data_IF_128122224936
#
_entry.id   IF_128122224936
#
_cell.length_a   1.000
_cell.length_b   1.000
_cell.length_c   1.000
_cell.angle_alpha   90.00
_cell.angle_beta   90.00
_cell.angle_gamma   90.00
#
_symmetry.space_group_name_H-M   'P 1'
#
loop_
_entity.id
_entity.type
_entity.pdbx_description
1 polymer ?
#
# COMPACT_ATOMS: atom_id res chain seq x y z
N UNK A 1 38.27 -10.43 25.77
CA UNK A 1 36.92 -9.67 25.13
C UNK A 1 35.88 -8.68 25.22
N UNK A 2 35.49 -8.85 26.55
CA UNK A 2 34.77 -8.22 27.34
C UNK A 2 34.90 -6.49 27.03
N UNK A 3 36.39 -6.04 27.08
CA UNK A 3 36.71 -4.29 26.52
C UNK A 3 36.01 -3.85 25.18
N UNK A 4 36.49 -5.37 24.23
CA UNK A 4 36.10 -4.58 22.87
C UNK A 4 34.61 -4.59 22.37
N UNK A 5 33.94 -5.51 23.41
CA UNK A 5 32.55 -5.25 22.95
C UNK A 5 31.94 -3.91 23.73
N UNK A 6 32.12 -3.93 25.02
CA UNK A 6 32.36 -2.17 25.55
C UNK A 6 32.28 -1.34 24.32
N UNK A 7 33.51 -1.22 23.66
CA UNK A 7 34.03 0.18 22.83
C UNK A 7 32.70 0.01 21.35
N UNK A 8 32.91 -1.03 21.12
CA UNK A 8 31.73 -1.48 20.33
C UNK A 8 30.49 -0.95 19.88
N UNK A 9 30.06 -0.92 21.66
CA UNK A 9 28.79 -0.51 22.03
C UNK A 9 28.51 0.91 22.32
N UNK A 10 29.68 1.39 22.42
CA UNK A 10 30.16 2.75 22.98
C UNK A 10 29.73 3.82 21.62
N UNK A 11 30.77 3.04 20.62
CA UNK A 11 31.05 3.15 19.02
C UNK A 11 28.92 3.12 18.37
N UNK A 12 28.65 2.12 18.41
CA UNK A 12 27.04 2.12 18.41
C UNK A 12 26.54 3.32 19.04
N UNK A 13 26.37 3.46 20.18
CA UNK A 13 25.14 4.38 20.73
C UNK A 13 26.26 5.64 20.50
N UNK A 14 27.00 5.70 20.26
CA UNK A 14 27.60 7.18 19.83
C UNK A 14 26.87 7.64 18.01
N UNK A 15 26.37 6.91 17.39
CA UNK A 15 25.99 6.45 16.18
C UNK A 15 24.58 6.99 16.22
N UNK A 16 23.90 6.20 16.89
CA UNK A 16 22.72 6.31 17.15
C UNK A 16 22.35 7.60 18.06
N UNK A 17 22.66 7.79 18.75
CA UNK A 17 22.98 9.05 19.32
C UNK A 17 22.84 10.66 19.08
N UNK A 18 23.28 10.78 17.48
CA UNK A 18 23.76 11.15 16.32
C UNK A 18 22.78 11.85 15.26
N UNK A 19 22.39 10.76 14.84
CA UNK A 19 21.27 10.97 13.97
C UNK A 19 20.19 11.91 13.85
N UNK A 20 19.78 12.67 13.45
CA UNK A 20 19.13 13.98 13.72
C UNK A 20 17.72 13.21 12.84
N UNK A 21 16.09 13.65 13.15
CA UNK A 21 15.10 13.52 12.84
C UNK A 21 15.32 12.80 11.58
N UNK A 22 15.70 13.80 10.10
CA UNK A 22 15.69 13.46 9.26
C UNK A 22 16.46 13.04 8.12
N UNK A 23 17.66 12.55 8.73
CA UNK A 23 18.70 11.71 8.93
C UNK A 23 18.26 9.90 9.03
N UNK A 24 17.13 9.88 10.12
CA UNK A 24 16.60 8.88 10.28
C UNK A 24 15.28 8.67 9.01
N UNK A 25 14.85 9.60 8.61
CA UNK A 25 13.61 9.38 7.45
C UNK A 25 14.40 9.24 6.20
N UNK A 26 14.87 9.87 5.76
CA UNK A 26 15.95 8.87 5.21
C UNK A 26 16.79 8.19 5.21
N UNK A 27 17.07 7.26 5.89
CA UNK A 27 17.34 6.01 6.43
C UNK A 27 16.15 4.82 5.96
N UNK A 28 15.46 4.87 6.15
CA UNK A 28 13.95 4.07 6.62
C UNK A 28 13.12 4.10 5.29
N UNK A 29 13.60 5.43 4.03
CA UNK A 29 12.35 6.00 3.05
C UNK A 29 11.47 6.74 3.84
N UNK A 30 11.09 7.22 5.19
CA UNK A 30 9.99 8.32 5.50
C UNK A 30 10.14 9.48 4.83
N UNK A 31 11.03 10.08 3.82
CA UNK A 31 11.06 10.97 3.07
C UNK A 31 11.48 11.09 1.37
N UNK A 32 10.28 11.31 0.73
CA UNK A 32 9.67 12.70 1.05
C UNK A 32 8.45 11.73 1.55
N UNK A 33 7.66 13.03 2.52
CA UNK A 33 6.30 12.67 2.98
C UNK A 33 5.36 12.58 2.30
N UNK A 34 4.45 11.66 2.30
CA UNK A 34 3.43 11.83 1.23
C UNK A 34 2.61 12.63 1.58
N UNK A 35 2.94 13.67 0.71
CA UNK A 35 1.94 15.80 0.96
C UNK A 35 1.10 15.07 0.20
N UNK A 36 -0.37 15.01 1.00
CA UNK A 36 -1.61 15.02 -0.55
C UNK A 36 -1.48 16.63 -1.41
N UNK A 37 -1.60 16.70 -2.40
CA UNK A 37 -1.11 17.46 -3.18
C UNK A 37 0.27 18.05 -3.54
N UNK A 38 1.50 17.02 -3.51
CA UNK A 38 3.00 16.97 -3.88
C UNK A 38 2.70 16.24 -5.21
N UNK A 39 3.10 17.20 -5.99
CA UNK A 39 3.21 16.91 -7.58
C UNK A 39 3.91 15.41 -7.58
N UNK A 40 4.24 14.79 -7.15
CA UNK A 40 5.28 13.35 -7.03
C UNK A 40 4.22 12.21 -7.70
N UNK A 41 3.31 11.92 -6.70
CA UNK A 41 2.34 10.97 -7.56
C UNK A 41 1.00 11.11 -8.06
N UNK A 42 2.16 10.71 -10.01
CA UNK A 42 1.02 11.26 -11.18
C UNK A 42 -0.16 10.31 -10.87
N UNK A 43 -0.73 9.40 -10.09
CA UNK A 43 -1.34 8.00 -10.17
C UNK A 43 -1.64 7.86 -8.14
N UNK A 44 -2.74 8.38 -7.67
CA UNK A 44 -3.38 8.31 -6.60
C UNK A 44 -2.76 6.59 -5.71
N UNK A 45 -2.02 6.48 -5.44
CA UNK A 45 -1.85 5.16 -4.82
C UNK A 45 -2.91 3.84 -4.45
N UNK A 46 -4.62 4.54 -4.24
CA UNK A 46 -5.55 3.92 -3.94
C UNK A 46 -6.39 4.95 -4.70
N UNK A 47 -7.35 3.82 -5.04
CA UNK A 47 -9.07 4.30 -5.22
C UNK A 47 -10.19 3.66 -4.34
N UNK A 48 -11.06 4.17 -3.93
CA UNK A 48 -12.56 3.89 -3.76
C UNK A 48 -13.33 3.58 -4.74
N UNK A 49 -14.03 2.71 -4.88
CA UNK A 49 -15.25 2.42 -6.03
C UNK A 49 -16.09 1.78 -5.24
N UNK A 50 -17.50 1.90 -5.86
CA UNK A 50 -18.77 1.57 -5.38
C UNK A 50 -19.01 0.41 -6.16
N UNK A 51 -19.35 -1.00 -5.68
CA UNK A 51 -19.59 -1.96 -6.67
C UNK A 51 -20.71 -2.80 -6.02
N UNK A 52 -21.43 -4.36 -6.81
CA UNK A 52 -22.35 -4.16 -6.17
C UNK A 52 -21.82 -5.96 -6.03
N UNK A 53 -21.93 -6.88 -4.86
CA UNK A 53 -21.43 -8.39 -4.58
C UNK A 53 -22.25 -8.59 -5.69
N UNK A 54 -21.50 -9.75 -6.76
CA UNK A 54 -22.61 -10.54 -7.64
C UNK A 54 -22.93 -11.92 -7.28
N UNK A 55 -22.71 -12.29 -5.52
CA UNK A 55 -23.88 -13.18 -5.04
C UNK A 55 -25.34 -13.05 -4.27
N UNK A 56 -24.94 -11.99 -3.44
CA UNK A 56 -26.08 -11.29 -2.40
C UNK A 56 -26.58 -10.14 -3.06
N UNK A 57 -26.40 -9.30 -4.00
CA UNK A 57 -26.21 -7.92 -4.82
C UNK A 57 -26.02 -6.92 -3.66
N UNK A 58 -25.73 -6.64 -2.32
CA UNK A 58 -25.16 -6.24 -1.53
C UNK A 58 -24.34 -5.22 -2.39
N UNK A 59 -23.92 -3.57 -2.11
CA UNK A 59 -23.21 -2.84 -2.52
C UNK A 59 -22.06 -2.29 -1.37
N UNK A 60 -20.98 -2.75 -2.01
CA UNK A 60 -19.88 -2.83 -1.08
C UNK A 60 -18.96 -1.32 -1.91
N UNK A 61 -18.49 -0.91 -1.12
CA UNK A 61 -17.22 0.14 -0.95
C UNK A 61 -16.07 -0.55 -0.66
N UNK A 62 -14.91 -0.77 -2.55
CA UNK A 62 -14.02 -1.31 -2.17
C UNK A 62 -12.94 -0.87 -2.42
N UNK A 63 -11.35 -0.74 -1.74
CA UNK A 63 -10.23 -0.36 -2.07
C UNK A 63 -9.44 -0.45 -2.80
N UNK A 64 -9.09 -0.28 -4.01
CA UNK A 64 -8.17 -0.29 -5.03
C UNK A 64 -6.93 0.18 -4.88
N UNK A 65 -5.71 -0.87 -4.53
CA UNK A 65 -4.55 -0.45 -4.92
C UNK A 65 -4.10 -0.63 -5.96
N UNK A 66 -3.57 0.66 -6.46
CA UNK A 66 -3.48 1.00 -7.87
C UNK A 66 -2.09 1.14 -7.89
N UNK A 67 -0.52 0.68 -7.02
CA UNK A 67 0.31 0.42 -7.59
C UNK A 67 1.00 -0.92 -7.08
N UNK A 68 0.24 -1.67 -6.81
CA UNK A 68 0.26 -3.30 -7.20
C UNK A 68 0.08 -4.02 -8.81
N UNK A 69 0.92 -4.26 -9.36
CA UNK A 69 1.36 -4.86 -10.61
C UNK A 69 0.40 -5.98 -11.01
N UNK A 70 -0.25 -6.53 -10.18
CA UNK A 70 -1.17 -7.74 -10.29
C UNK A 70 -2.25 -6.58 -10.49
N UNK A 71 -3.24 -7.30 -11.55
CA UNK A 71 -4.43 -6.34 -12.03
C UNK A 71 -5.71 -7.29 -11.75
N UNK A 72 -5.39 -7.84 -10.20
CA UNK A 72 -6.74 -8.36 -9.81
C UNK A 72 -5.90 -9.17 -8.61
N UNK A 73 -7.35 -9.38 -7.51
CA UNK A 73 -6.99 -10.06 -6.30
C UNK A 73 -8.56 -10.70 -5.76
N UNK A 74 -8.57 -11.61 -4.87
CA UNK A 74 -9.79 -12.02 -4.51
C UNK A 74 -10.30 -11.66 -2.36
N UNK A 75 -11.36 -11.51 -2.84
CA UNK A 75 -11.79 -10.59 -1.46
C UNK A 75 -13.06 -11.62 -1.20
N UNK A 76 -13.47 -12.00 0.11
CA UNK A 76 -15.00 -12.57 0.50
C UNK A 76 -15.65 -11.18 0.42
N UNK A 77 -17.01 -11.42 0.18
CA UNK A 77 -18.12 -10.47 0.81
C UNK A 77 -18.04 -10.21 1.91
N UNK A 78 -18.30 -9.20 2.40
CA UNK A 78 -18.49 -8.19 3.79
C UNK A 78 -20.09 -9.22 4.64
N UNK A 79 -20.87 -9.44 3.91
CA UNK A 79 -22.33 -10.24 4.23
C UNK A 79 -22.77 -11.34 3.98
N UNK A 80 -22.20 -12.08 2.77
CA UNK A 80 -22.59 -13.32 2.61
C UNK A 80 -21.39 -14.09 2.46
N UNK A 81 -19.97 -14.01 2.67
CA UNK A 81 -18.88 -14.72 2.86
C UNK A 81 -18.60 -15.17 1.42
N UNK A 82 -18.82 -15.20 0.27
CA UNK A 82 -18.57 -15.88 -0.77
C UNK A 82 -17.67 -15.08 -0.97
N UNK A 83 -16.36 -16.07 -2.30
CA UNK A 83 -15.54 -14.88 -3.14
C UNK A 83 -15.46 -14.51 -3.76
N UNK A 84 -15.40 -13.31 -3.86
CA UNK A 84 -15.46 -12.31 -5.06
C UNK A 84 -14.00 -12.07 -5.61
N UNK A 85 -14.06 -12.19 -7.32
CA UNK A 85 -12.81 -11.97 -7.94
C UNK A 85 -13.02 -10.43 -8.21
N UNK A 86 -12.14 -9.63 -8.10
CA UNK A 86 -11.89 -8.66 -8.51
C UNK A 86 -10.68 -8.10 -9.43
N UNK A 87 -11.37 -7.84 -10.68
CA UNK A 87 -10.16 -7.80 -12.12
C UNK A 87 -9.78 -5.89 -12.30
N UNK A 88 -8.54 -5.07 -11.98
CA UNK A 88 -8.73 -3.65 -12.04
C UNK A 88 -8.47 -3.17 -13.90
N UNK A 89 -8.91 -2.30 -14.11
CA UNK A 89 -8.77 -2.35 -15.70
C UNK A 89 -7.93 -0.64 -15.83
N UNK A 90 -6.73 -1.05 -16.48
CA UNK A 90 -6.05 0.12 -16.90
C UNK A 90 -6.70 0.87 -17.78
N UNK A 91 -6.31 2.30 -18.56
CA UNK A 91 -5.99 3.04 -19.94
C UNK A 91 -4.97 2.27 -20.37
N UNK A 92 -4.37 2.90 -21.48
CA UNK A 92 -3.67 3.22 -22.43
C UNK A 92 -2.24 4.25 -21.52
N UNK A 93 -2.48 5.00 -20.76
CA UNK A 93 -1.40 5.76 -19.76
C UNK A 93 -1.13 4.97 -18.58
N UNK A 94 -1.97 3.78 -18.05
CA UNK A 94 -1.41 3.42 -16.91
C UNK A 94 -2.31 3.51 -16.22
N UNK A 95 -3.72 4.27 -16.03
CA UNK A 95 -4.59 4.73 -15.39
C UNK A 95 -5.33 4.09 -14.98
N UNK A 96 -6.33 4.04 -14.09
CA UNK A 96 -7.32 3.43 -13.10
C UNK A 96 -8.75 3.93 -14.47
N UNK A 97 -9.40 2.68 -15.09
CA UNK A 97 -10.33 2.83 -15.91
C UNK A 97 -11.69 2.49 -15.20
N UNK A 98 -11.42 1.10 -14.53
CA UNK A 98 -13.20 0.40 -14.15
C UNK A 98 -12.21 -0.68 -13.19
N UNK A 99 -13.11 -1.13 -12.49
CA UNK A 99 -13.20 -2.19 -11.26
C UNK A 99 -14.41 -3.15 -11.76
N UNK A 100 -14.13 -4.59 -12.61
CA UNK A 100 -14.72 -5.68 -12.89
C UNK A 100 -14.98 -6.59 -11.64
N UNK A 101 -16.24 -7.16 -11.29
CA UNK A 101 -16.26 -7.81 -9.86
C UNK A 101 -16.95 -9.20 -10.79
N UNK A 102 -16.77 -10.58 -10.42
CA UNK A 102 -17.09 -11.95 -10.81
C UNK A 102 -16.78 -12.46 -9.74
N UNK A 103 -17.93 -14.05 -10.31
CA UNK A 103 -18.30 -14.93 -9.10
C UNK A 103 -16.81 -15.25 -9.14
N UNK A 104 -16.25 -16.29 -8.02
CA UNK A 104 -14.59 -16.94 -7.84
C UNK A 104 -15.61 -18.50 -8.08
N UNK A 105 -15.56 -19.30 -9.33
CA UNK A 105 -16.26 -20.26 -9.34
C UNK A 105 -15.06 -21.72 -8.80
#
# INVERSE_FOLDING_TARGET
MKRRKATELQRLRRRITRLDAHSIDRLYGLEPVWEPGAAAARVAPEQFVAVSCPYCGERLERRVDLTADEPGYVEDCEVCCHPIEFQIERDAGGEFSALQVRRLD
#
